data_IF_003008901923
#
_entry.id   IF_003008901923
#
_cell.length_a   1.000
_cell.length_b   1.000
_cell.length_c   1.000
_cell.angle_alpha   90.00
_cell.angle_beta   90.00
_cell.angle_gamma   90.00
#
_symmetry.space_group_name_H-M   'P 1'
#
loop_
_entity.id
_entity.type
_entity.pdbx_description
1 polymer ?
#
# COMPACT_ATOMS: atom_id res chain seq x y z
N UNK A 1 3.24 -25.22 -6.48
CA UNK A 1 3.81 -23.77 -5.77
C UNK A 1 4.07 -24.45 -4.82
N UNK A 2 5.55 -23.29 -4.51
CA UNK A 2 6.16 -23.32 -3.36
C UNK A 2 5.61 -22.77 -2.07
N UNK A 3 6.18 -23.71 -1.13
CA UNK A 3 5.77 -23.46 0.23
C UNK A 3 5.84 -22.15 0.73
N UNK A 4 6.69 -21.01 -0.02
CA UNK A 4 7.03 -19.65 0.24
C UNK A 4 5.68 -18.82 -0.43
N UNK A 5 5.06 -19.13 -1.43
CA UNK A 5 4.16 -19.06 -2.55
C UNK A 5 2.84 -19.35 -1.68
N UNK A 6 2.39 -20.18 -0.87
CA UNK A 6 1.66 -20.76 -0.01
C UNK A 6 1.64 -19.41 0.96
N UNK A 7 2.91 -19.29 1.54
CA UNK A 7 2.46 -18.52 2.70
C UNK A 7 2.15 -16.62 2.46
N UNK A 8 3.11 -16.55 1.50
CA UNK A 8 2.59 -15.17 0.65
C UNK A 8 0.91 -14.66 0.63
N UNK A 9 0.14 -15.99 -0.27
CA UNK A 9 -1.18 -16.15 -0.29
C UNK A 9 -2.17 -15.78 0.69
N UNK A 10 -2.00 -16.61 1.77
CA UNK A 10 -2.57 -16.80 2.79
C UNK A 10 -2.38 -15.16 3.82
N UNK A 11 -1.05 -14.64 3.77
CA UNK A 11 -0.69 -13.44 4.50
C UNK A 11 -1.74 -12.68 3.89
N UNK A 12 -1.48 -12.54 2.45
CA UNK A 12 -2.40 -11.94 1.47
C UNK A 12 -4.19 -11.27 1.97
N UNK A 13 -4.66 -12.52 1.44
CA UNK A 13 -6.12 -13.37 2.03
C UNK A 13 -6.38 -12.67 3.36
N UNK A 14 -5.07 -12.77 4.65
CA UNK A 14 -5.91 -12.49 5.89
C UNK A 14 -5.85 -10.59 6.00
N UNK A 15 -4.97 -9.90 4.85
CA UNK A 15 -4.94 -8.46 5.21
C UNK A 15 -5.86 -8.27 4.63
N UNK A 16 -6.88 -8.63 3.74
CA UNK A 16 -7.96 -7.98 3.13
C UNK A 16 -8.86 -8.24 3.65
N UNK A 17 -9.08 -9.24 4.65
CA UNK A 17 -10.00 -9.45 5.83
C UNK A 17 -10.03 -8.61 6.59
N UNK A 18 -8.50 -8.51 7.38
CA UNK A 18 -8.36 -7.72 8.41
C UNK A 18 -9.32 -6.85 8.46
N UNK A 19 -10.70 -6.43 9.21
CA UNK A 19 -11.33 -5.28 9.41
C UNK A 19 -10.38 -3.58 10.30
N UNK A 20 -9.16 -4.37 11.02
CA UNK A 20 -8.55 -3.64 11.76
C UNK A 20 -7.80 -2.52 10.20
N UNK A 21 -8.06 -2.58 9.35
CA UNK A 21 -7.44 -2.07 7.86
C UNK A 21 -8.65 -1.29 7.41
N UNK A 22 -8.58 0.15 7.08
CA UNK A 22 -9.73 0.50 6.13
C UNK A 22 -10.32 0.24 4.71
N UNK A 23 -9.08 -0.15 3.97
CA UNK A 23 -9.18 -1.06 2.83
C UNK A 23 -10.10 -2.30 2.69
N UNK A 24 -9.53 -3.42 3.68
CA UNK A 24 -10.42 -4.37 3.96
C UNK A 24 -11.79 -4.02 4.30
N UNK A 25 -11.98 -3.02 5.53
CA UNK A 25 -13.82 -2.32 5.62
C UNK A 25 -14.29 -2.01 4.41
N UNK A 26 -13.61 -1.01 3.35
CA UNK A 26 -14.16 -1.04 2.22
C UNK A 26 -14.30 -2.13 1.15
N UNK A 27 -13.41 -2.85 1.23
CA UNK A 27 -13.86 -4.43 0.52
C UNK A 27 -15.14 -4.88 0.70
N UNK A 28 -15.29 -4.90 2.12
CA UNK A 28 -16.66 -5.66 2.87
C UNK A 28 -17.42 -5.07 2.57
N UNK A 29 -17.61 -3.39 2.69
CA UNK A 29 -19.00 -3.03 2.45
C UNK A 29 -19.58 -2.71 1.30
N UNK A 30 -18.25 -2.76 -0.30
CA UNK A 30 -18.62 -3.39 -1.39
C UNK A 30 -19.40 -4.33 -1.53
N UNK A 31 -18.30 -5.58 -0.90
CA UNK A 31 -19.14 -6.81 -1.23
C UNK A 31 -20.20 -6.87 -1.24
N UNK A 32 -20.49 -6.36 0.11
CA UNK A 32 -22.09 -7.06 0.70
C UNK A 32 -23.07 -5.79 -0.30
N UNK A 33 -22.56 -5.11 -1.38
CA UNK A 33 -23.93 -3.96 -1.99
C UNK A 33 -23.63 -4.66 -2.90
N UNK A 34 -22.72 -4.80 -3.65
CA UNK A 34 -22.58 -5.53 -5.35
C UNK A 34 -22.77 -6.87 -5.43
N UNK A 35 -22.52 -7.54 -4.22
CA UNK A 35 -22.71 -9.20 -3.59
C UNK A 35 -21.29 -10.09 -4.57
N UNK A 36 -20.66 -9.06 -4.78
CA UNK A 36 -18.77 -9.96 -5.27
C UNK A 36 -18.33 -10.39 -4.49
N UNK A 37 -17.53 -11.40 -4.20
CA UNK A 37 -16.64 -11.82 -3.08
C UNK A 37 -15.46 -10.41 -3.15
N UNK A 38 -15.07 -10.41 -1.87
CA UNK A 38 -13.60 -9.55 -1.28
C UNK A 38 -12.59 -9.96 -2.25
N UNK A 39 -12.56 -10.52 -2.03
CA UNK A 39 -11.51 -10.95 -3.05
C UNK A 39 -11.11 -10.10 -4.38
N UNK A 40 -12.52 -11.09 -5.32
CA UNK A 40 -12.49 -10.38 -6.46
C UNK A 40 -12.45 -8.89 -6.90
N UNK A 41 -13.18 -8.27 -5.50
CA UNK A 41 -13.58 -7.02 -5.61
C UNK A 41 -11.63 -6.28 -5.47
N UNK A 42 -11.05 -6.57 -4.82
CA UNK A 42 -9.79 -5.53 -4.38
C UNK A 42 -8.77 -6.52 -5.76
N UNK A 43 -9.19 -7.67 -6.51
CA UNK A 43 -8.64 -8.11 -7.64
C UNK A 43 -8.68 -6.95 -8.67
N UNK A 44 -10.14 -6.86 -8.91
CA UNK A 44 -10.66 -5.74 -10.05
C UNK A 44 -10.18 -4.55 -9.82
N UNK A 45 -10.49 -3.69 -8.45
CA UNK A 45 -9.68 -2.87 -8.42
C UNK A 45 -7.99 -2.12 -8.44
N UNK A 46 -7.63 -3.19 -8.00
CA UNK A 46 -5.89 -3.74 -8.29
C UNK A 46 -6.06 -3.43 -9.85
N UNK A 47 -6.62 -4.23 -10.33
CA UNK A 47 -6.10 -4.38 -12.21
C UNK A 47 -6.31 -2.86 -12.83
N UNK A 48 -7.80 -2.32 -12.39
CA UNK A 48 -7.97 -1.13 -12.61
C UNK A 48 -7.12 -0.02 -13.00
N UNK A 49 -6.40 0.26 -11.37
CA UNK A 49 -5.60 1.06 -11.44
C UNK A 49 -4.48 0.88 -12.24
N UNK A 50 -3.64 -0.57 -12.10
CA UNK A 50 -2.50 -0.67 -13.04
C UNK A 50 -3.08 -0.66 -14.66
N UNK A 51 -4.38 -0.78 -15.14
CA UNK A 51 -4.48 -0.49 -16.43
C UNK A 51 -4.78 0.81 -16.63
N UNK A 52 -5.46 1.51 -15.98
CA UNK A 52 -4.93 3.31 -15.61
C UNK A 52 -4.10 4.05 -16.02
N UNK A 53 -3.08 2.92 -15.24
CA UNK A 53 -1.68 3.76 -15.07
C UNK A 53 -0.88 3.35 -16.26
N UNK A 54 -1.44 2.39 -17.05
CA UNK A 54 -0.95 2.19 -18.77
C UNK A 54 -1.15 2.90 -19.35
N UNK A 55 -2.95 3.60 -19.70
CA UNK A 55 -2.83 4.21 -20.70
C UNK A 55 -3.57 5.83 -20.70
N UNK A 56 -3.27 6.27 -19.16
CA UNK A 56 -3.73 7.79 -19.00
C UNK A 56 -2.31 8.00 -19.90
N UNK A 57 -2.43 9.03 -20.06
CA UNK A 57 -1.17 10.44 -21.32
C UNK A 57 -0.27 11.16 -20.07
N UNK A 58 -0.39 11.16 -18.62
CA UNK A 58 -0.20 11.74 -17.63
C UNK A 58 -0.33 10.70 -16.22
N UNK A 59 0.44 9.32 -16.21
CA UNK A 59 0.01 8.42 -14.97
C UNK A 59 0.63 9.10 -13.97
N UNK A 60 1.29 9.78 -13.66
CA UNK A 60 1.82 10.72 -12.50
C UNK A 60 1.02 11.31 -11.80
N UNK A 61 0.00 11.76 -12.46
CA UNK A 61 -1.16 12.66 -11.48
C UNK A 61 -2.12 11.43 -11.04
N UNK A 62 -1.95 10.15 -11.27
CA UNK A 62 -2.85 9.35 -10.44
C UNK A 62 -1.88 8.71 -9.22
N UNK A 63 -0.92 8.20 -9.94
CA UNK A 63 -0.09 7.33 -9.01
C UNK A 63 0.64 8.57 -7.56
N UNK A 64 0.96 10.13 -8.03
CA UNK A 64 1.35 10.68 -6.97
C UNK A 64 -0.10 11.33 -6.02
N UNK A 65 -0.86 11.37 -6.67
CA UNK A 65 -2.33 11.74 -6.18
C UNK A 65 -2.86 10.68 -4.90
N UNK A 66 -2.68 9.24 -5.24
CA UNK A 66 -2.93 8.03 -4.61
C UNK A 66 -2.13 8.03 -3.12
N UNK A 67 -0.44 8.35 -3.58
CA UNK A 67 0.82 8.41 -2.38
C UNK A 67 0.01 9.81 -2.04
N UNK A 68 -0.85 10.67 -1.89
CA UNK A 68 -0.76 11.84 -1.44
C UNK A 68 -1.96 11.53 -0.47
N UNK A 69 -3.15 11.20 -1.05
CA UNK A 69 -4.08 10.74 -0.55
C UNK A 69 -4.70 9.70 0.46
N UNK A 70 -4.06 8.79 0.18
CA UNK A 70 -3.93 7.45 1.24
C UNK A 70 -3.14 7.97 2.45
N UNK A 71 -1.93 8.68 2.78
CA UNK A 71 -1.09 9.19 3.85
C UNK A 71 -2.10 10.16 4.45
N UNK A 72 -3.00 10.55 3.89
CA UNK A 72 -3.55 11.96 4.53
C UNK A 72 -5.00 11.31 4.85
N UNK A 73 -5.50 10.68 4.74
CA UNK A 73 -6.83 9.52 5.08
C UNK A 73 -6.04 8.61 5.85
N UNK A 74 -4.94 8.33 6.16
CA UNK A 74 -4.41 7.71 7.54
C UNK A 74 -4.02 8.97 8.62
N UNK A 75 -3.83 9.75 8.32
CA UNK A 75 -3.40 10.84 9.32
C UNK A 75 -4.57 11.53 9.81
N UNK A 76 -5.86 11.53 9.14
CA UNK A 76 -6.76 12.55 9.64
C UNK A 76 -7.84 11.57 9.83
N UNK A 77 -7.94 10.57 9.24
CA UNK A 77 -9.44 10.10 9.24
C UNK A 77 -9.34 8.92 9.90
N UNK A 78 -8.35 8.25 9.71
CA UNK A 78 -8.21 6.60 10.19
C UNK A 78 -7.02 6.60 11.29
N UNK A 79 -6.69 7.84 11.94
CA UNK A 79 -5.42 7.53 12.99
C UNK A 79 -5.03 6.90 13.30
N UNK A 80 -5.86 5.25 13.70
CA UNK A 80 -5.49 4.46 14.83
C UNK A 80 -4.57 3.57 13.58
N UNK A 81 -4.73 3.57 12.10
CA UNK A 81 -3.93 2.82 11.35
C UNK A 81 -2.58 3.82 10.71
N UNK A 82 -2.47 5.07 11.09
CA UNK A 82 -1.33 5.77 11.01
C UNK A 82 0.00 4.85 11.44
N UNK A 83 0.73 4.75 10.92
CA UNK A 83 2.32 4.45 10.83
C UNK A 83 2.79 5.09 11.60
N UNK A 84 4.36 4.92 12.78
CA UNK A 84 4.82 5.77 13.75
C UNK A 84 5.08 7.18 12.34
N UNK A 85 5.04 7.86 13.81
CA UNK A 85 5.56 9.61 13.04
C UNK A 85 6.92 9.50 12.37
N UNK A 86 7.79 8.51 12.90
CA UNK A 86 9.52 8.38 11.82
C UNK A 86 8.84 8.00 10.37
N UNK A 87 8.21 7.15 10.36
CA UNK A 87 8.24 6.48 9.10
C UNK A 87 7.26 7.15 8.56
N UNK A 88 6.22 7.85 8.89
CA UNK A 88 5.65 8.87 7.97
C UNK A 88 6.62 10.11 7.40
N UNK A 89 7.69 10.22 8.24
CA UNK A 89 8.39 11.41 8.14
C UNK A 89 9.33 10.63 6.46
N UNK A 90 10.16 9.72 6.83
CA UNK A 90 10.71 8.63 5.85
C UNK A 90 10.26 8.80 4.79
N UNK A 91 9.08 8.50 4.69
CA UNK A 91 7.62 8.10 3.81
C UNK A 91 7.51 9.59 2.86
N UNK A 92 7.67 10.58 3.62
CA UNK A 92 7.04 12.03 2.84
C UNK A 92 8.39 12.25 1.99
N UNK A 93 9.41 12.41 3.14
CA UNK A 93 10.92 12.85 2.43
C UNK A 93 11.44 11.76 0.84
N UNK A 94 10.98 10.68 1.00
CA UNK A 94 11.50 10.17 -0.33
C UNK A 94 9.99 9.92 -1.21
N UNK A 95 8.97 10.19 -0.80
CA UNK A 95 7.80 10.74 -1.78
C UNK A 95 8.26 12.21 -2.41
N UNK A 96 8.34 12.28 -1.55
CA UNK A 96 9.18 14.42 -2.05
C UNK A 96 10.30 14.33 -3.45
N UNK A 97 11.57 13.56 -2.87
CA UNK A 97 12.78 13.21 -3.61
C UNK A 97 12.07 12.45 -4.87
N UNK A 98 11.40 11.56 -4.65
CA UNK A 98 10.77 10.54 -5.76
C UNK A 98 9.74 11.97 -7.23
N UNK A 99 8.94 12.28 -6.32
CA UNK A 99 8.26 13.18 -7.36
C UNK A 99 9.26 14.17 -8.14
N UNK A 100 10.29 14.71 -7.45
CA UNK A 100 11.49 15.67 -8.08
C UNK A 100 11.97 14.97 -9.21
N UNK A 101 12.01 13.95 -9.02
CA UNK A 101 12.39 12.53 -10.37
C UNK A 101 11.79 12.32 -11.07
N UNK A 102 10.24 12.59 -11.05
CA UNK A 102 9.43 11.51 -11.96
C UNK A 102 9.96 11.86 -13.53
N UNK A 103 10.20 13.14 -14.10
CA UNK A 103 10.13 13.04 -15.37
C UNK A 103 11.49 12.09 -16.07
N UNK A 104 12.75 11.90 -14.87
CA UNK A 104 14.13 11.12 -14.77
C UNK A 104 13.45 10.13 -14.77
N UNK A 105 12.63 9.39 -13.98
CA UNK A 105 12.65 8.03 -13.57
C UNK A 105 11.68 7.71 -14.82
N UNK A 106 10.52 8.19 -15.20
CA UNK A 106 9.56 7.61 -16.47
C UNK A 106 9.78 7.22 -17.89
N UNK A 107 11.31 7.72 -18.39
CA UNK A 107 11.98 6.46 -18.77
C UNK A 107 11.95 4.76 -18.70
N UNK A 108 11.83 4.63 -17.55
CA UNK A 108 11.74 3.26 -16.71
C UNK A 108 10.56 2.72 -17.33
N UNK A 109 10.19 1.39 -18.04
CA UNK A 109 8.74 0.70 -18.21
C UNK A 109 8.35 0.69 -16.88
N UNK A 110 6.73 1.08 -16.95
CA UNK A 110 6.20 0.66 -15.56
C UNK A 110 6.66 1.34 -14.60
N UNK A 111 7.08 2.09 -14.40
CA UNK A 111 8.00 3.05 -13.39
C UNK A 111 6.39 3.60 -12.52
N UNK A 112 5.46 4.11 -12.63
CA UNK A 112 4.65 4.24 -11.54
C UNK A 112 3.57 3.31 -11.04
N UNK A 113 3.94 2.22 -11.89
CA UNK A 113 3.24 1.12 -11.03
C UNK A 113 4.69 0.05 -10.09
N UNK A 114 6.02 0.34 -10.61
CA UNK A 114 6.77 0.18 -9.45
C UNK A 114 6.79 0.71 -8.34
N UNK A 115 7.13 2.30 -8.50
CA UNK A 115 6.52 3.86 -7.48
C UNK A 115 5.88 2.78 -6.30
N UNK A 116 4.38 3.01 -7.38
CA UNK A 116 2.88 2.97 -6.21
C UNK A 116 3.39 1.43 -5.16
N UNK A 117 3.86 0.28 -5.55
CA UNK A 117 4.13 -0.94 -5.17
C UNK A 117 5.44 -0.83 -3.87
N UNK A 118 6.71 -0.17 -4.47
CA UNK A 118 7.38 0.14 -3.73
C UNK A 118 6.87 1.32 -2.52
N UNK A 119 6.11 1.98 -2.28
CA UNK A 119 5.91 3.74 -1.45
C UNK A 119 4.59 2.30 -0.77
N UNK A 120 3.70 1.62 -1.09
CA UNK A 120 2.65 0.74 -0.78
C UNK A 120 3.65 -0.17 0.37
N UNK A 121 4.55 -0.73 0.09
CA UNK A 121 5.14 -1.82 1.07
C UNK A 121 5.82 -1.20 2.01
N UNK A 122 5.54 0.65 2.52
CA UNK A 122 5.77 1.10 3.46
C UNK A 122 5.15 1.01 5.01
N UNK A 123 3.79 0.79 4.62
CA UNK A 123 2.61 0.65 4.49
C UNK A 123 2.56 -0.94 5.41
N UNK A 124 2.41 -1.94 4.30
CA UNK A 124 2.12 -3.32 4.68
C UNK A 124 2.69 -3.68 5.97
N UNK A 125 1.92 -4.48 6.81
CA UNK A 125 2.68 -5.11 8.11
C UNK A 125 3.76 -5.98 7.47
N UNK A 126 4.69 -6.52 8.56
CA UNK A 126 5.35 -7.89 8.45
C UNK A 126 4.28 -8.41 7.49
N UNK A 127 4.98 -9.62 6.26
CA UNK A 127 4.67 -10.58 5.92
C UNK A 127 5.26 -11.57 6.34
N UNK A 128 5.99 -11.90 7.34
CA UNK A 128 6.50 -12.70 7.79
C UNK A 128 6.83 -12.55 9.51
N UNK A 129 6.98 -13.68 10.33
CA UNK A 129 7.21 -13.50 11.88
C UNK A 129 8.29 -12.90 12.24
N UNK A 130 9.35 -13.41 11.50
CA UNK A 130 10.73 -13.07 11.06
C UNK A 130 11.41 -11.63 10.96
N UNK A 131 10.31 -10.91 10.84
CA UNK A 131 10.14 -9.18 9.96
C UNK A 131 9.10 -8.96 11.20
N UNK A 132 8.23 -9.17 11.85
CA UNK A 132 7.50 -8.82 13.25
C UNK A 132 8.46 -9.11 14.55
N UNK A 133 9.00 -9.56 13.97
CA UNK A 133 10.34 -9.79 15.51
C UNK A 133 11.40 -8.38 15.33
N UNK A 134 11.75 -8.06 13.85
CA UNK A 134 12.82 -6.92 13.68
C UNK A 134 11.54 -5.83 14.26
N UNK A 135 10.39 -5.74 13.38
CA UNK A 135 9.09 -4.56 14.03
C UNK A 135 9.21 -4.67 15.67
N UNK A 136 9.10 -5.56 15.86
CA UNK A 136 9.09 -5.55 17.13
C UNK A 136 10.26 -4.94 18.46
N UNK A 137 11.62 -5.47 17.26
CA UNK A 137 12.23 -5.01 18.08
C UNK A 137 12.85 -3.76 18.11
N UNK A 138 12.84 -2.95 16.60
CA UNK A 138 13.11 -1.70 16.34
C UNK A 138 11.76 -0.49 16.99
N UNK A 139 10.51 -0.93 17.54
CA UNK A 139 9.67 -0.44 18.10
C UNK A 139 9.56 -0.43 19.56
N UNK A 140 10.74 -1.17 19.98
CA UNK A 140 10.70 -1.31 21.49
C UNK A 140 12.07 -0.94 22.11
N UNK A 141 13.23 -0.38 21.25
CA UNK A 141 13.94 0.98 21.47
C UNK A 141 13.57 1.94 21.72
N UNK A 142 13.77 2.36 23.29
CA UNK A 142 13.20 3.29 23.91
C UNK A 142 13.89 4.72 23.30
N UNK A 143 13.01 5.82 22.94
CA UNK A 143 14.26 7.08 22.04
C UNK A 143 14.89 7.38 23.39
N UNK A 144 15.83 7.51 22.63
CA UNK A 144 17.23 7.85 23.59
C UNK A 144 16.99 9.64 23.98
#
# INVERSE_FOLDING_TARGET
MSKSELEVQVWFVNLIHDQKYITARWAKRYSKITGVEVEMLVKATILFIIGLLIVLKEPHYLANGLLVVVPIILTYLEPSERPATGIMFIYWTLFGVSVVFDRILEYIPLYYIFKLAAFIALFLPPSNPTIELIHKKINNIPEK
#
